data_IF_968131470480
#
_entry.id   IF_968131470480
#
_cell.length_a   1.000
_cell.length_b   1.000
_cell.length_c   1.000
_cell.angle_alpha   90.00
_cell.angle_beta   90.00
_cell.angle_gamma   90.00
#
_symmetry.space_group_name_H-M   'P 1'
#
loop_
_entity.id
_entity.type
_entity.pdbx_description
1 polymer ?
#
# COMPACT_ATOMS: atom_id res chain seq x y z
N UNK A 1 -4.61 14.29 0.52
CA UNK A 1 -3.89 12.78 0.50
C UNK A 1 -4.21 12.16 -0.52
N UNK A 2 -2.85 11.75 -1.16
CA UNK A 2 -2.95 11.03 -2.52
C UNK A 2 -3.27 9.89 -1.75
N UNK A 3 -4.15 9.78 -2.66
CA UNK A 3 -4.94 8.21 -2.96
C UNK A 3 -3.49 6.99 -3.83
N UNK A 4 -3.54 6.35 -3.29
CA UNK A 4 -2.48 5.10 -3.96
C UNK A 4 -3.33 3.98 -4.48
N UNK A 5 -2.74 2.89 -5.63
CA UNK A 5 -3.27 1.60 -5.84
C UNK A 5 -2.47 0.95 -5.71
N UNK A 6 -3.22 -0.36 -5.47
CA UNK A 6 -2.12 -1.55 -5.30
C UNK A 6 -2.23 -1.73 -7.11
N UNK A 7 -1.16 -3.23 -7.30
CA UNK A 7 -1.29 -3.49 -8.35
C UNK A 7 -2.15 -4.11 -9.57
N UNK A 8 -3.27 -3.93 -8.70
CA UNK A 8 -4.36 -4.22 -9.50
C UNK A 8 -5.09 -3.26 -9.91
N UNK A 9 -4.72 -1.76 -9.26
CA UNK A 9 -5.99 -0.42 -9.53
C UNK A 9 -6.84 -0.33 -8.42
N UNK A 10 -6.95 -1.26 -7.74
CA UNK A 10 -7.90 -1.15 -6.39
C UNK A 10 -7.10 -0.25 -5.32
N UNK A 11 -7.82 1.30 -4.85
CA UNK A 11 -7.55 1.97 -4.45
C UNK A 11 -7.00 1.35 -2.91
N UNK A 12 -5.70 1.13 -2.35
CA UNK A 12 -5.42 1.07 -0.87
C UNK A 12 -6.00 2.37 -0.08
N UNK A 13 -6.59 1.44 1.55
CA UNK A 13 -6.88 2.59 2.56
C UNK A 13 -6.61 2.00 3.43
N UNK A 14 -5.73 2.85 4.50
CA UNK A 14 -5.69 2.36 5.91
C UNK A 14 -6.76 1.77 6.65
N UNK A 15 -6.37 0.82 7.09
CA UNK A 15 -7.56 -0.62 7.68
C UNK A 15 -7.99 -1.51 6.86
N UNK A 16 -6.95 -1.61 5.14
CA UNK A 16 -7.45 -2.67 4.79
C UNK A 16 -6.29 -3.43 4.72
N UNK A 17 -7.08 -5.14 4.67
CA UNK A 17 -6.11 -5.94 4.20
C UNK A 17 -5.36 -5.69 2.72
N UNK A 18 -3.91 -6.30 2.89
CA UNK A 18 -3.17 -6.51 1.64
C UNK A 18 -2.31 -7.92 2.08
N UNK A 19 -2.15 -8.16 0.23
CA UNK A 19 -0.63 -9.26 0.52
C UNK A 19 0.44 -8.50 -0.36
N UNK A 20 1.65 -8.78 0.55
CA UNK A 20 2.78 -8.59 -0.20
C UNK A 20 2.96 -9.42 -1.68
N UNK A 21 2.94 -8.65 -2.83
CA UNK A 21 2.47 -9.86 -4.09
C UNK A 21 4.01 -10.77 -3.85
N UNK A 22 4.96 -10.29 -3.79
CA UNK A 22 6.30 -11.77 -3.70
C UNK A 22 6.29 -12.47 -2.91
N UNK A 23 5.88 -12.52 -1.44
CA UNK A 23 6.07 -13.26 -0.35
C UNK A 23 4.76 -14.16 0.18
N UNK A 24 3.60 -13.41 -0.35
CA UNK A 24 2.34 -14.09 0.05
C UNK A 24 1.51 -13.62 1.17
N UNK A 25 2.64 -12.65 1.67
CA UNK A 25 2.66 -12.38 3.60
C UNK A 25 1.21 -11.37 3.60
N UNK A 26 0.36 -11.63 4.35
CA UNK A 26 -0.78 -10.76 4.48
C UNK A 26 -0.19 -10.08 6.05
N UNK A 27 -1.16 -8.43 5.43
CA UNK A 27 -1.02 -7.56 6.68
C UNK A 27 -2.14 -6.76 6.42
N UNK A 28 -2.25 -5.30 7.51
CA UNK A 28 -2.94 -4.78 7.50
C UNK A 28 -2.10 -3.16 6.55
N UNK A 29 -2.82 -2.42 5.81
CA UNK A 29 -2.23 -1.14 5.50
C UNK A 29 -2.66 0.06 6.79
N UNK A 30 -1.30 0.03 7.59
CA UNK A 30 -1.57 1.59 8.72
C UNK A 30 -2.03 3.01 8.89
N UNK A 31 -0.91 2.80 7.74
CA UNK A 31 -0.84 4.62 6.98
C UNK A 31 -0.16 4.83 5.50
N UNK A 32 -0.51 5.69 4.73
CA UNK A 32 0.39 6.18 3.75
C UNK A 32 0.82 7.49 3.81
N UNK A 33 2.52 7.17 3.25
CA UNK A 33 3.53 8.54 3.77
C UNK A 33 3.73 9.20 2.16
N UNK A 34 2.61 9.67 2.21
CA UNK A 34 3.32 10.19 0.65
C UNK A 34 2.86 11.70 0.48
N UNK A 35 3.11 12.77 1.33
CA UNK A 35 3.17 14.16 1.80
C UNK A 35 4.01 14.69 0.31
N UNK A 36 3.25 15.25 -0.14
CA UNK A 36 4.31 16.47 -1.12
C UNK A 36 4.29 15.16 -2.81
N UNK A 37 3.80 14.01 -2.99
CA UNK A 37 4.19 13.45 -4.17
C UNK A 37 3.04 13.35 -5.38
N UNK A 38 3.54 13.27 -6.30
CA UNK A 38 2.24 13.14 -7.25
C UNK A 38 1.44 11.33 -6.80
N UNK A 39 0.46 11.00 -6.99
CA UNK A 39 0.31 9.37 -6.88
C UNK A 39 1.00 8.84 -8.03
N UNK A 40 1.15 9.20 -9.38
CA UNK A 40 1.69 8.49 -10.49
C UNK A 40 3.66 7.83 -9.37
N UNK A 41 3.69 9.59 -8.73
CA UNK A 41 5.32 9.06 -8.14
C UNK A 41 4.98 8.36 -6.68
N UNK A 42 4.18 8.41 -5.83
CA UNK A 42 3.98 7.53 -4.65
C UNK A 42 3.48 5.90 -4.93
N UNK A 43 2.91 5.53 -6.21
CA UNK A 43 2.62 4.51 -6.52
C UNK A 43 4.05 3.45 -6.78
N UNK A 44 5.52 4.40 -6.64
CA UNK A 44 6.35 3.53 -7.29
C UNK A 44 7.38 3.35 -6.23
N UNK A 45 7.16 4.39 -5.10
CA UNK A 45 8.08 4.53 -3.88
C UNK A 45 7.11 3.75 -2.47
N UNK A 46 7.93 3.39 -1.22
CA UNK A 46 7.61 2.98 -0.57
C UNK A 46 6.58 3.73 0.65
N UNK A 47 5.53 3.46 0.63
CA UNK A 47 4.88 5.11 1.27
C UNK A 47 3.88 4.19 2.00
N UNK A 48 3.45 2.85 1.80
CA UNK A 48 2.12 1.99 2.62
C UNK A 48 3.07 1.53 3.62
N UNK A 49 2.76 2.10 4.74
CA UNK A 49 3.08 1.45 5.74
C UNK A 49 2.20 0.30 6.55
N UNK A 50 2.69 -0.89 6.71
CA UNK A 50 1.99 -2.02 7.40
C UNK A 50 1.85 -1.94 9.06
N UNK A 51 0.86 -2.37 9.63
CA UNK A 51 0.56 -2.57 11.04
C UNK A 51 1.42 -3.34 11.55
N UNK A 52 1.89 -4.60 11.37
CA UNK A 52 2.61 -5.91 12.02
C UNK A 52 3.79 -5.45 11.95
N UNK A 53 4.71 -5.31 10.58
CA UNK A 53 5.59 -5.44 10.47
C UNK A 53 6.15 -3.86 11.03
N UNK A 54 5.54 -2.52 10.57
CA UNK A 54 5.88 -1.32 10.86
C UNK A 54 6.46 -1.28 9.54
N UNK A 55 6.87 -1.87 8.42
CA UNK A 55 7.28 -1.93 7.32
C UNK A 55 6.76 -0.87 5.98
N UNK A 56 7.57 0.01 5.28
CA UNK A 56 6.79 0.72 4.40
C UNK A 56 7.41 -0.12 2.97
N UNK A 57 6.38 -0.23 2.08
CA UNK A 57 5.67 -1.06 0.58
C UNK A 57 5.64 -0.06 -0.18
N UNK A 58 6.20 -0.20 -1.38
CA UNK A 58 5.61 0.24 -2.49
C UNK A 58 4.53 -0.31 -3.01
N UNK A 59 3.14 0.67 -3.23
CA UNK A 59 1.67 0.23 -3.58
C UNK A 59 1.88 -0.76 -4.52
N UNK A 60 2.38 -0.92 -5.69
CA UNK A 60 3.01 -1.61 -6.71
C UNK A 60 3.07 -3.17 -6.36
N UNK A 61 3.65 -3.41 -5.12
CA UNK A 61 4.25 -4.16 -4.80
C UNK A 61 3.11 -5.30 -3.69
N UNK A 62 2.09 -4.32 -3.58
CA UNK A 62 0.82 -4.96 -2.60
C UNK A 62 -0.62 -5.24 -3.98
N UNK A 63 -1.13 -6.48 -3.05
CA UNK A 63 -2.62 -6.58 -3.46
C UNK A 63 -3.75 -6.53 -2.28
N UNK A 64 -4.28 -5.74 -2.45
CA UNK A 64 -5.35 -5.00 -1.70
C UNK A 64 -6.53 -6.59 -1.72
N UNK A 65 -7.27 -6.72 -0.81
CA UNK A 65 -7.64 -8.09 -0.39
C UNK A 65 -9.16 -7.79 0.43
N UNK A 66 -10.14 -8.26 -0.17
CA UNK A 66 -11.33 -8.01 -0.26
C UNK A 66 -12.21 -6.44 -0.68
N UNK A 67 -13.40 -6.74 -0.51
CA UNK A 67 -14.49 -5.53 -0.77
C UNK A 67 -13.81 -4.75 -0.16
#
# INVERSE_FOLDING_TARGET
MVKVYDRNRNQIVPGQRVMIAQSGVIDVAKAIHADGMSAVQAEREKVVELLHTGERHVPFDLVRLGL
#
